data_IF_271605765004
#
_entry.id   IF_271605765004
#
_cell.length_a   1.000
_cell.length_b   1.000
_cell.length_c   1.000
_cell.angle_alpha   90.00
_cell.angle_beta   90.00
_cell.angle_gamma   90.00
#
_symmetry.space_group_name_H-M   'P 1'
#
loop_
_entity.id
_entity.type
_entity.pdbx_description
1 polymer ?
#
# COMPACT_ATOMS: atom_id res chain seq x y z
N UNK A 1 1.18 3.65 11.55
CA UNK A 1 0.37 2.81 12.25
C UNK A 1 1.18 1.45 13.01
N UNK A 2 1.10 1.29 14.12
CA UNK A 2 2.02 0.34 14.66
C UNK A 2 0.69 -0.81 15.80
N UNK A 3 0.95 -1.97 16.00
CA UNK A 3 0.05 -2.14 16.81
C UNK A 3 1.04 -3.09 17.95
N UNK A 4 0.69 -2.73 19.42
CA UNK A 4 0.99 -3.30 19.88
C UNK A 4 0.53 -4.66 20.91
N UNK A 5 1.17 -5.93 20.73
CA UNK A 5 0.21 -6.73 21.02
C UNK A 5 1.27 -7.38 22.49
N UNK A 6 0.42 -7.50 23.35
CA UNK A 6 1.09 -8.05 25.05
C UNK A 6 -0.33 -9.23 25.15
N UNK A 7 0.88 -10.32 25.34
CA UNK A 7 0.42 -11.89 25.18
C UNK A 7 1.15 -11.75 26.56
N UNK A 8 0.00 -12.44 27.75
CA UNK A 8 0.31 -13.31 29.02
C UNK A 8 0.12 -14.09 28.82
N UNK A 9 0.22 -15.68 29.96
CA UNK A 9 0.01 -16.56 30.50
C UNK A 9 -1.77 -17.03 30.19
N UNK A 10 -2.31 -15.73 29.96
CA UNK A 10 -4.31 -16.14 30.49
C UNK A 10 -4.46 -15.48 29.33
N UNK A 11 -4.14 -14.14 28.32
CA UNK A 11 -4.56 -13.37 27.59
C UNK A 11 -3.68 -12.97 26.62
N UNK A 12 -4.12 -12.92 25.16
CA UNK A 12 -3.60 -11.99 24.52
C UNK A 12 -4.38 -10.57 23.38
N UNK A 13 -3.85 -9.35 24.10
CA UNK A 13 -4.44 -8.15 23.82
C UNK A 13 -3.17 -7.36 22.24
N UNK A 14 -4.51 -6.74 21.44
CA UNK A 14 -3.24 -6.21 20.39
C UNK A 14 -3.96 -4.97 20.55
N UNK A 15 -3.57 -3.62 20.34
CA UNK A 15 -4.15 -2.63 20.37
C UNK A 15 -3.28 -1.84 19.35
N UNK A 16 -3.80 -1.02 18.17
CA UNK A 16 -3.22 -0.30 17.22
C UNK A 16 -3.12 1.60 18.00
N UNK A 17 -1.93 1.71 17.31
CA UNK A 17 -1.56 3.16 17.49
C UNK A 17 -0.67 3.74 16.64
N UNK A 18 -0.58 5.30 16.73
CA UNK A 18 -0.48 5.73 15.20
C UNK A 18 1.02 5.78 14.73
N UNK A 19 1.99 5.50 16.09
CA UNK A 19 3.67 5.65 15.59
C UNK A 19 3.86 4.74 17.04
N UNK A 20 5.30 4.42 17.04
CA UNK A 20 5.88 3.76 17.45
C UNK A 20 6.40 4.53 19.35
N UNK A 21 5.94 5.28 19.68
CA UNK A 21 6.56 6.15 20.43
C UNK A 21 5.32 6.06 21.35
N UNK A 22 3.97 5.92 20.54
CA UNK A 22 2.60 5.67 21.50
C UNK A 22 2.57 4.45 21.62
N UNK A 23 3.08 3.59 20.86
CA UNK A 23 2.45 1.95 20.79
C UNK A 23 3.60 1.39 22.57
N UNK A 24 5.17 2.40 22.79
CA UNK A 24 5.81 2.42 23.71
C UNK A 24 5.65 2.97 24.89
N UNK A 25 4.72 4.02 24.93
CA UNK A 25 4.33 5.02 26.16
C UNK A 25 2.93 3.84 26.58
N UNK A 26 2.57 3.26 25.84
CA UNK A 26 1.12 2.38 26.11
C UNK A 26 1.98 1.35 26.60
N UNK A 27 2.84 0.27 26.52
CA UNK A 27 3.39 -0.37 26.73
C UNK A 27 4.20 -0.47 28.40
N UNK A 28 4.59 1.32 28.52
CA UNK A 28 5.09 1.22 29.85
C UNK A 28 4.45 1.86 30.99
N UNK A 29 2.69 1.98 30.23
CA UNK A 29 1.97 2.12 31.41
C UNK A 29 1.52 1.24 31.56
N UNK A 30 1.24 -0.48 30.63
CA UNK A 30 0.71 -1.34 31.31
C UNK A 30 1.63 -1.89 32.05
N UNK A 31 3.06 -1.50 32.00
CA UNK A 31 3.98 -2.28 32.96
C UNK A 31 4.19 -1.64 34.16
N UNK A 32 4.02 -0.68 34.44
CA UNK A 32 4.01 0.62 35.53
C UNK A 32 2.93 -0.34 36.43
N UNK A 33 1.71 -0.16 35.63
CA UNK A 33 0.24 -0.57 36.47
C UNK A 33 0.43 -2.47 36.75
N UNK A 34 0.82 -2.87 36.61
CA UNK A 34 0.91 -4.48 36.61
C UNK A 34 2.04 -5.00 37.10
N UNK A 35 3.01 -3.45 37.65
CA UNK A 35 4.90 -4.33 38.87
C UNK A 35 5.28 -5.27 37.94
N UNK A 36 5.94 -5.06 36.74
CA UNK A 36 6.58 -5.83 35.57
C UNK A 36 7.26 -5.12 34.95
N UNK A 37 8.64 -5.50 34.66
CA UNK A 37 9.65 -5.42 33.80
C UNK A 37 10.10 -6.16 32.60
N UNK A 38 10.46 -5.01 31.86
CA UNK A 38 10.67 -5.27 30.34
C UNK A 38 12.16 -5.95 30.25
N UNK A 39 12.04 -7.19 29.88
CA UNK A 39 13.77 -7.69 28.95
C UNK A 39 14.06 -7.41 27.57
N UNK A 40 14.22 -6.82 26.62
CA UNK A 40 14.55 -6.74 25.15
C UNK A 40 14.94 -8.21 24.85
N UNK A 41 14.33 -8.80 23.69
CA UNK A 41 14.75 -10.21 23.46
C UNK A 41 15.67 -9.79 22.09
N UNK A 42 16.88 -10.49 22.32
CA UNK A 42 17.75 -10.33 21.46
C UNK A 42 17.81 -11.82 20.88
N UNK A 43 17.73 -11.78 19.52
CA UNK A 43 18.27 -10.71 18.22
C UNK A 43 16.73 -10.11 18.51
N UNK A 44 16.81 -8.71 18.17
CA UNK A 44 15.40 -8.14 17.49
C UNK A 44 15.52 -8.35 16.09
N UNK A 45 13.92 -9.00 16.18
CA UNK A 45 13.63 -8.68 13.92
C UNK A 45 13.72 -7.12 13.29
N UNK A 46 14.18 -6.95 12.28
CA UNK A 46 14.49 -5.88 11.78
C UNK A 46 12.93 -5.30 11.75
N UNK A 47 11.90 -5.86 12.10
CA UNK A 47 11.21 -5.16 11.84
C UNK A 47 10.09 -5.39 12.61
N UNK A 48 10.26 -5.53 14.02
CA UNK A 48 9.12 -6.13 15.04
C UNK A 48 10.52 -5.73 16.56
N UNK A 49 9.93 -5.06 17.16
CA UNK A 49 10.69 -4.82 18.44
C UNK A 49 9.85 -5.78 20.36
N UNK A 50 10.74 -6.44 20.07
CA UNK A 50 9.94 -7.64 21.14
C UNK A 50 10.54 -7.65 22.49
N UNK A 51 9.75 -7.71 23.73
CA UNK A 51 10.08 -7.94 24.82
C UNK A 51 9.48 -8.82 25.86
N UNK A 52 9.92 -9.48 26.61
CA UNK A 52 9.96 -10.02 27.59
C UNK A 52 9.68 -9.39 29.26
N UNK A 53 7.89 -10.10 29.39
CA UNK A 53 7.52 -9.57 30.56
C UNK A 53 7.85 -10.12 31.81
N UNK A 54 8.51 -9.98 33.07
CA UNK A 54 8.89 -10.39 33.65
C UNK A 54 8.31 -9.60 35.17
N UNK A 55 8.01 -10.65 35.74
CA UNK A 55 7.48 -9.91 37.27
C UNK A 55 8.43 -10.85 38.41
N UNK A 56 8.76 -10.02 39.50
CA UNK A 56 9.32 -10.41 40.41
C UNK A 56 8.55 -10.46 41.67
N UNK A 57 8.75 -11.79 42.36
CA UNK A 57 7.99 -12.50 43.32
C UNK A 57 9.05 -12.02 44.63
N UNK A 58 8.92 -11.13 44.96
CA UNK A 58 9.62 -10.40 46.37
C UNK A 58 9.81 -11.28 47.41
N UNK A 59 8.63 -12.38 47.60
CA UNK A 59 8.97 -13.52 48.63
C UNK A 59 9.68 -14.55 48.50
N UNK A 60 9.58 -15.01 47.19
CA UNK A 60 10.47 -16.18 46.57
C UNK A 60 11.70 -15.56 46.26
N UNK A 61 11.87 -14.77 46.25
CA UNK A 61 13.39 -14.03 45.14
C UNK A 61 13.28 -14.54 44.01
N UNK A 62 13.12 -14.91 43.53
CA UNK A 62 12.35 -15.37 41.98
C UNK A 62 11.62 -14.73 40.87
N UNK A 63 12.60 -14.47 39.44
CA UNK A 63 11.84 -13.96 38.36
C UNK A 63 11.16 -15.02 37.69
N UNK A 64 9.75 -14.79 37.31
CA UNK A 64 9.05 -15.32 36.44
C UNK A 64 8.67 -14.27 35.26
N UNK A 65 8.84 -15.12 34.12
CA UNK A 65 8.06 -14.44 32.83
C UNK A 65 6.16 -14.75 33.11
N UNK A 66 6.32 -13.83 32.54
CA UNK A 66 4.49 -13.36 32.71
C UNK A 66 3.95 -13.49 31.06
N UNK A 67 5.15 -12.72 30.07
CA UNK A 67 4.74 -13.00 28.81
C UNK A 67 5.36 -12.18 27.91
N UNK A 68 5.08 -11.92 27.03
CA UNK A 68 5.41 -10.97 25.77
C UNK A 68 4.93 -10.25 25.24
N UNK A 69 5.51 -8.75 25.07
CA UNK A 69 4.92 -7.69 24.43
C UNK A 69 5.59 -7.97 23.16
N UNK A 70 5.27 -7.44 22.63
CA UNK A 70 5.77 -7.26 20.49
C UNK A 70 5.34 -5.81 20.06
N UNK A 71 5.84 -4.82 19.79
CA UNK A 71 5.61 -3.83 18.82
C UNK A 71 5.99 -4.29 17.33
N UNK A 72 5.06 -4.15 16.42
CA UNK A 72 5.23 -4.57 15.23
C UNK A 72 4.36 -3.28 14.41
N UNK A 73 5.24 -2.85 13.26
CA UNK A 73 4.09 -2.08 11.86
C UNK A 73 2.88 -2.77 11.95
N UNK A 74 1.84 -2.43 11.80
CA UNK A 74 0.68 -2.86 11.32
C UNK A 74 0.51 -3.85 10.48
N UNK A 75 -0.04 -4.87 10.03
CA UNK A 75 0.03 -5.63 8.92
C UNK A 75 -1.03 -4.87 8.08
N UNK A 76 -0.03 -4.63 7.03
CA UNK A 76 -0.97 -3.85 5.35
C UNK A 76 -2.38 -4.82 5.75
N UNK A 77 -3.12 -4.54 4.96
CA UNK A 77 -4.54 -5.12 4.30
C UNK A 77 -3.72 -6.45 3.24
N UNK A 78 -3.59 -7.58 3.06
CA UNK A 78 -3.62 -7.95 2.42
C UNK A 78 -3.67 -8.00 0.92
N UNK A 79 -2.15 -7.46 -0.09
CA UNK A 79 -2.31 -6.93 -1.67
C UNK A 79 -3.20 -7.66 -2.14
N UNK A 80 -3.67 -6.96 -2.96
CA UNK A 80 -4.50 -7.39 -4.61
C UNK A 80 -3.70 -8.01 -5.37
N UNK A 81 -3.81 -9.40 -5.66
CA UNK A 81 -3.22 -10.26 -6.38
C UNK A 81 -2.85 -9.53 -7.73
N UNK A 82 -1.71 -9.36 -8.19
CA UNK A 82 -1.86 -8.91 -9.88
C UNK A 82 -2.45 -8.61 -10.92
N UNK A 83 -3.03 -10.16 -11.00
CA UNK A 83 -4.17 -10.11 -11.64
C UNK A 83 -5.66 -9.67 -11.52
N UNK A 84 -6.02 -9.95 -10.25
CA UNK A 84 -7.74 -9.18 -9.96
C UNK A 84 -6.95 -7.34 -9.85
N UNK A 85 -6.26 -6.96 -9.64
CA UNK A 85 -5.52 -5.45 -9.61
C UNK A 85 -5.82 -5.34 -10.80
N UNK A 86 -5.49 -6.04 -12.07
CA UNK A 86 -5.60 -5.89 -13.59
C UNK A 86 -6.95 -5.43 -13.84
N UNK A 87 -7.80 -6.78 -13.41
CA UNK A 87 -9.47 -6.96 -13.57
C UNK A 87 -10.05 -5.52 -12.73
N UNK A 88 -9.98 -5.27 -11.83
CA UNK A 88 -10.39 -3.67 -11.58
C UNK A 88 -9.62 -2.73 -11.80
N UNK A 89 -9.01 -2.59 -12.44
CA UNK A 89 -8.22 -1.14 -12.74
C UNK A 89 -9.03 -1.07 -14.75
N UNK A 90 -9.18 -2.09 -15.45
CA UNK A 90 -9.62 -1.92 -16.17
C UNK A 90 -11.24 -2.07 -16.37
N UNK A 91 -11.71 -2.85 -15.63
CA UNK A 91 -13.15 -2.98 -15.21
C UNK A 91 -12.97 -1.19 -14.89
N UNK A 92 -12.66 -0.74 -13.90
CA UNK A 92 -13.03 0.67 -13.62
C UNK A 92 -13.43 1.48 -15.13
N UNK A 93 -12.03 1.21 -15.41
CA UNK A 93 -11.94 2.36 -16.60
C UNK A 93 -12.84 2.54 -17.65
N UNK A 94 -13.23 1.12 -18.02
CA UNK A 94 -14.75 0.78 -18.77
C UNK A 94 -15.79 1.27 -18.36
N UNK A 95 -16.06 1.40 -17.31
CA UNK A 95 -17.35 1.66 -16.70
C UNK A 95 -17.08 3.76 -16.19
N UNK A 96 -15.70 4.30 -16.32
CA UNK A 96 -16.03 5.79 -15.99
C UNK A 96 -15.63 5.91 -17.57
N UNK A 97 -15.63 5.50 -18.78
CA UNK A 97 -15.15 5.86 -19.84
C UNK A 97 -16.51 6.72 -20.74
N UNK A 98 -18.12 6.56 -20.51
CA UNK A 98 -19.01 7.20 -20.85
C UNK A 98 -18.84 8.33 -20.26
N UNK A 99 -18.87 8.35 -19.13
CA UNK A 99 -18.80 9.85 -17.89
C UNK A 99 -17.96 11.19 -18.69
N UNK A 100 -16.69 10.28 -19.11
CA UNK A 100 -15.90 11.25 -19.70
C UNK A 100 -16.15 11.71 -21.00
N UNK A 101 -17.26 10.58 -21.69
CA UNK A 101 -17.61 11.41 -22.87
C UNK A 101 -18.71 12.50 -22.89
N UNK A 102 -19.56 12.35 -21.76
CA UNK A 102 -20.48 13.23 -21.67
C UNK A 102 -20.08 14.64 -21.26
N UNK A 103 -18.56 14.89 -20.48
CA UNK A 103 -17.90 15.94 -19.97
C UNK A 103 -18.72 17.13 -20.34
N UNK A 104 -20.00 17.69 -19.56
CA UNK A 104 -20.06 18.88 -20.56
C UNK A 104 -19.41 20.38 -20.40
N UNK A 105 -19.99 21.21 -21.60
CA UNK A 105 -18.94 22.36 -21.12
C UNK A 105 -18.63 23.31 -20.34
N UNK A 106 -19.73 23.12 -19.26
CA UNK A 106 -20.09 23.72 -17.98
C UNK A 106 -19.03 22.75 -16.93
N UNK A 107 -18.68 21.82 -17.13
CA UNK A 107 -17.83 20.88 -16.28
C UNK A 107 -16.51 20.93 -16.86
N UNK A 108 -15.43 21.56 -16.04
CA UNK A 108 -14.23 21.59 -16.05
C UNK A 108 -13.59 20.10 -16.23
N UNK A 109 -13.78 19.25 -15.81
CA UNK A 109 -13.77 17.68 -15.61
C UNK A 109 -12.81 17.55 -14.23
N UNK A 110 -13.32 18.78 -13.18
CA UNK A 110 -12.60 18.80 -11.89
C UNK A 110 -13.18 17.84 -11.15
N UNK A 111 -14.12 17.19 -11.37
CA UNK A 111 -14.89 16.00 -10.49
C UNK A 111 -14.59 14.40 -10.60
N UNK A 112 -14.40 14.00 -9.23
CA UNK A 112 -13.79 12.47 -9.40
C UNK A 112 -15.67 11.83 -10.34
N UNK A 113 -14.94 10.77 -10.80
CA UNK A 113 -14.20 10.78 -11.54
C UNK A 113 -13.06 11.05 -13.14
N UNK A 114 -13.88 12.35 -13.48
CA UNK A 114 -13.47 12.57 -14.46
C UNK A 114 -11.82 13.53 -14.06
N UNK A 115 -11.51 13.99 -13.15
CA UNK A 115 -10.20 14.74 -12.90
C UNK A 115 -8.79 13.61 -13.01
N UNK A 116 -9.44 12.04 -12.84
CA UNK A 116 -8.70 11.08 -12.84
C UNK A 116 -8.09 10.74 -14.12
N UNK A 117 -9.62 10.86 -15.04
CA UNK A 117 -9.09 10.51 -16.27
C UNK A 117 -8.56 11.59 -17.39
N UNK A 118 -8.68 12.87 -17.14
CA UNK A 118 -8.14 14.35 -17.78
C UNK A 118 -6.64 14.08 -17.44
N UNK A 119 -6.37 13.56 -16.09
CA UNK A 119 -4.72 13.84 -15.65
C UNK A 119 -4.34 12.89 -16.46
N UNK A 120 -4.62 11.85 -16.68
CA UNK A 120 -4.07 10.25 -16.93
C UNK A 120 -3.70 10.95 -18.56
N UNK A 121 -5.13 11.14 -19.31
CA UNK A 121 -5.11 11.89 -20.75
C UNK A 121 -3.81 12.74 -20.72
N UNK A 122 -3.95 14.02 -19.75
CA UNK A 122 -2.48 15.03 -19.85
C UNK A 122 -1.49 14.30 -19.68
N UNK A 123 -1.17 12.83 -19.02
CA UNK A 123 0.12 11.84 -18.75
C UNK A 123 0.64 11.46 -19.87
N UNK A 124 -0.26 11.19 -20.60
CA UNK A 124 0.02 9.89 -21.75
C UNK A 124 0.11 10.49 -23.09
N UNK A 125 -0.81 12.20 -22.80
CA UNK A 125 -0.04 13.24 -23.95
C UNK A 125 1.43 13.90 -23.67
N UNK A 126 2.02 13.22 -22.49
CA UNK A 126 3.45 13.97 -22.11
C UNK A 126 3.46 15.48 -21.79
N UNK A 127 2.06 16.08 -21.54
CA UNK A 127 1.95 17.10 -20.80
C UNK A 127 2.04 17.61 -19.45
N UNK A 128 2.50 16.39 -19.01
CA UNK A 128 3.44 16.44 -17.10
C UNK A 128 4.67 15.08 -17.17
N UNK A 129 5.06 15.04 -16.00
CA UNK A 129 5.95 14.44 -15.99
C UNK A 129 5.45 13.14 -16.11
N UNK A 130 5.72 11.49 -15.95
CA UNK A 130 5.42 10.72 -15.50
C UNK A 130 5.38 10.34 -14.53
N UNK A 131 4.63 9.71 -13.77
CA UNK A 131 3.75 8.88 -12.73
C UNK A 131 3.35 10.25 -11.78
N UNK A 132 2.63 11.42 -12.40
CA UNK A 132 2.00 12.55 -11.37
C UNK A 132 0.50 11.80 -11.18
N UNK A 133 -0.33 10.73 -11.86
CA UNK A 133 -0.99 10.29 -11.64
C UNK A 133 -0.89 9.42 -10.51
N UNK A 134 0.12 8.97 -9.31
CA UNK A 134 0.54 7.59 -9.17
C UNK A 134 -0.09 7.87 -7.81
N UNK A 135 0.11 9.27 -7.42
CA UNK A 135 -0.78 8.71 -5.82
C UNK A 135 -2.36 8.39 -6.19
N UNK A 136 -3.09 8.69 -6.99
CA UNK A 136 -4.73 8.49 -7.30
C UNK A 136 -4.71 6.93 -7.80
N UNK A 137 -3.46 6.82 -8.73
CA UNK A 137 -3.46 4.73 -8.76
C UNK A 137 -3.28 4.26 -7.71
N UNK A 138 -2.61 4.57 -6.64
CA UNK A 138 -2.02 3.91 -5.29
C UNK A 138 -3.39 3.66 -4.58
N UNK A 139 -4.27 4.98 -4.40
CA UNK A 139 -5.45 5.32 -3.94
C UNK A 139 -6.46 3.98 -4.55
N UNK A 140 -6.65 3.90 -6.04
CA UNK A 140 -7.71 3.27 -6.60
C UNK A 140 -7.17 1.48 -6.32
N UNK A 141 -5.81 1.40 -6.49
CA UNK A 141 -5.43 -0.27 -6.40
C UNK A 141 -5.99 -0.99 -5.11
N UNK A 142 -6.22 -0.14 -3.94
CA UNK A 142 -6.58 -0.44 -2.58
C UNK A 142 -5.11 -1.70 -1.93
N UNK A 143 -3.65 -0.85 -2.06
CA UNK A 143 -2.60 -0.95 -2.06
C UNK A 143 -2.17 -1.88 -0.76
N UNK A 144 -3.63 -1.70 0.28
CA UNK A 144 -3.50 -2.00 1.55
C UNK A 144 -2.80 -1.24 2.77
N UNK A 145 -2.11 -0.49 1.82
CA UNK A 145 -0.88 0.80 2.84
C UNK A 145 -1.56 2.10 1.87
N UNK A 146 -2.26 3.52 2.74
CA UNK A 146 -2.20 4.80 2.74
C UNK A 146 -1.45 5.24 1.84
N UNK A 147 0.10 5.21 2.45
CA UNK A 147 1.35 5.88 2.04
C UNK A 147 2.40 4.17 0.91
N UNK A 148 1.99 4.32 -0.08
CA UNK A 148 2.54 3.34 -1.11
C UNK A 148 4.02 4.65 -1.75
N UNK A 149 5.21 3.66 -0.97
CA UNK A 149 6.37 4.47 -1.91
C UNK A 149 6.52 4.70 -3.25
N UNK A 150 6.82 5.92 -3.44
CA UNK A 150 6.75 6.30 -5.07
C UNK A 150 7.85 5.69 -5.77
N UNK A 151 7.61 4.54 -6.62
CA UNK A 151 8.96 4.14 -7.55
C UNK A 151 9.86 5.13 -8.21
N UNK A 152 11.02 4.75 -8.62
CA UNK A 152 11.46 5.66 -9.69
C UNK A 152 11.20 6.21 -10.63
N UNK A 153 11.65 7.58 -11.00
CA UNK A 153 11.18 8.39 -12.16
C UNK A 153 11.16 7.41 -13.48
N UNK A 154 12.55 6.58 -13.50
CA UNK A 154 12.88 5.67 -14.90
C UNK A 154 12.09 4.59 -15.14
N UNK A 155 11.55 4.12 -13.24
CA UNK A 155 9.89 3.04 -14.24
C UNK A 155 8.68 3.65 -14.87
N UNK A 156 8.45 4.75 -14.18
CA UNK A 156 7.55 5.87 -14.91
C UNK A 156 7.59 5.98 -16.16
N UNK A 157 8.64 6.57 -16.82
CA UNK A 157 8.81 6.78 -17.78
C UNK A 157 8.69 5.33 -19.03
N UNK A 158 9.32 4.34 -18.62
CA UNK A 158 9.12 2.70 -19.10
C UNK A 158 8.16 2.34 -19.36
N UNK A 159 6.89 2.30 -17.86
CA UNK A 159 6.19 2.39 -17.98
C UNK A 159 4.64 2.58 -18.79
N UNK A 160 5.28 4.31 -18.75
CA UNK A 160 4.35 5.30 -19.39
C UNK A 160 4.84 4.85 -21.05
N UNK A 161 5.72 5.18 -21.51
CA UNK A 161 6.15 4.18 -22.76
C UNK A 161 5.27 3.39 -23.42
N UNK A 162 6.03 1.83 -22.90
CA UNK A 162 5.01 0.81 -22.85
C UNK A 162 3.89 0.83 -23.16
N UNK A 163 2.92 1.15 -22.20
CA UNK A 163 1.67 1.68 -21.92
C UNK A 163 1.02 2.17 -23.30
N UNK A 164 1.76 3.19 -23.55
CA UNK A 164 1.37 4.14 -25.05
C UNK A 164 1.18 3.24 -25.97
N UNK A 165 2.33 2.10 -26.42
CA UNK A 165 2.90 1.62 -27.40
C UNK A 165 1.82 0.46 -27.59
N UNK A 166 1.62 -0.30 -26.37
CA UNK A 166 0.69 -1.13 -26.60
C UNK A 166 -0.77 -0.93 -26.52
N UNK A 167 -1.51 0.68 -26.59
CA UNK A 167 -2.20 1.00 -26.79
C UNK A 167 -2.68 1.11 -28.20
N UNK A 168 -1.51 1.82 -29.10
CA UNK A 168 -1.81 2.21 -30.43
C UNK A 168 -1.30 0.99 -30.60
N UNK A 169 -1.28 -0.14 -30.85
CA UNK A 169 -0.91 -1.18 -31.25
C UNK A 169 -2.01 -2.13 -31.08
N UNK A 170 -3.03 -1.99 -29.56
CA UNK A 170 -4.28 -2.88 -28.94
C UNK A 170 -3.61 -4.20 -28.94
N UNK A 171 -2.22 -4.14 -28.55
CA UNK A 171 -1.63 -5.37 -27.88
C UNK A 171 -1.93 -5.90 -26.40
N UNK A 172 -2.74 -4.99 -25.58
CA UNK A 172 -3.39 -5.46 -24.19
C UNK A 172 -4.67 -5.71 -24.21
N UNK A 173 -5.69 -6.92 -24.29
CA UNK A 173 -7.14 -6.89 -24.56
C UNK A 173 -7.71 -7.60 -23.42
N UNK A 174 -6.61 -8.62 -22.58
CA UNK A 174 -6.79 -9.33 -21.17
C UNK A 174 -6.17 -8.72 -19.83
N UNK A 175 -6.71 -8.87 -18.80
CA UNK A 175 -6.03 -8.82 -17.56
C UNK A 175 -4.46 -9.30 -17.13
N UNK A 176 -4.74 -10.12 -17.53
CA UNK A 176 -3.31 -10.99 -17.56
C UNK A 176 -2.28 -10.89 -18.61
N UNK A 177 -2.96 -10.08 -19.79
CA UNK A 177 -1.39 -9.45 -20.42
C UNK A 177 -1.92 -7.93 -20.08
N UNK A 178 -2.19 -7.31 -19.24
CA UNK A 178 -1.65 -6.07 -18.78
C UNK A 178 -0.70 -6.58 -17.29
N UNK A 179 -1.28 -7.51 -16.65
CA UNK A 179 -0.03 -7.47 -15.35
C UNK A 179 1.36 -7.72 -16.21
N UNK A 180 1.00 -8.90 -16.83
CA UNK A 180 2.50 -9.55 -17.41
C UNK A 180 3.49 -8.43 -17.87
N UNK A 181 2.61 -7.44 -18.99
CA UNK A 181 3.28 -6.40 -19.14
C UNK A 181 3.69 -5.29 -18.30
N UNK A 182 3.26 -5.16 -16.78
CA UNK A 182 3.70 -4.34 -16.23
C UNK A 182 4.85 -5.02 -15.70
N UNK A 183 4.64 -6.68 -14.93
CA UNK A 183 5.54 -7.46 -14.62
C UNK A 183 6.97 -7.07 -15.20
N UNK A 184 6.69 -7.28 -16.34
CA UNK A 184 8.09 -7.43 -17.29
C UNK A 184 8.98 -5.91 -16.91
N UNK A 185 8.38 -4.94 -16.73
CA UNK A 185 9.27 -3.74 -16.28
C UNK A 185 9.14 -3.57 -15.19
N UNK A 186 9.19 -4.17 -13.87
CA UNK A 186 9.52 -4.14 -12.64
C UNK A 186 10.90 -4.45 -12.62
N UNK A 187 11.18 -4.07 -10.97
CA UNK A 187 12.64 -4.94 -10.79
C UNK A 187 12.35 -5.92 -9.53
N UNK A 188 13.00 -6.40 -9.24
CA UNK A 188 13.00 -7.67 -7.80
C UNK A 188 13.13 -6.86 -6.67
N UNK A 189 13.33 -5.11 -6.48
CA UNK A 189 13.15 -4.52 -5.83
C UNK A 189 12.20 -3.79 -5.12
N UNK A 190 11.06 -4.20 -6.06
CA UNK A 190 9.59 -3.52 -6.51
C UNK A 190 8.57 -4.51 -5.39
N UNK A 191 7.97 -3.82 -4.45
CA UNK A 191 6.84 -4.83 -3.65
C UNK A 191 5.39 -4.72 -3.94
N UNK A 192 4.79 -5.44 -3.61
CA UNK A 192 3.41 -6.02 -3.77
C UNK A 192 2.36 -4.45 -4.10
N UNK A 193 2.45 -4.34 -2.93
CA UNK A 193 1.92 -2.67 -2.80
C UNK A 193 2.09 -1.78 -4.25
N UNK A 194 3.11 -1.50 -4.51
CA UNK A 194 3.73 -0.91 -5.20
C UNK A 194 3.84 -1.66 -6.82
N UNK A 195 3.49 -2.96 -6.61
CA UNK A 195 3.26 -3.73 -8.25
C UNK A 195 1.47 -3.33 -8.24
N UNK A 196 0.96 -3.46 -7.45
CA UNK A 196 -0.79 -3.02 -7.32
C UNK A 196 -0.85 -1.78 -7.92
N UNK A 197 -0.62 -1.11 -7.31
CA UNK A 197 -0.43 0.55 -7.76
C UNK A 197 -0.10 0.97 -9.55
N UNK A 198 1.14 0.14 -9.62
CA UNK A 198 1.71 0.50 -10.72
C UNK A 198 0.63 -0.22 -12.35
N UNK A 199 0.07 -1.40 -11.99
CA UNK A 199 -1.20 -2.04 -12.66
C UNK A 199 -1.77 -0.95 -12.61
N UNK A 200 -2.30 0.16 -12.13
CA UNK A 200 -3.52 1.07 -12.14
C UNK A 200 -3.06 2.12 -13.03
N UNK A 201 -1.79 2.49 -12.68
CA UNK A 201 -1.31 3.26 -13.54
C UNK A 201 -1.51 3.28 -14.59
N UNK A 202 -0.46 1.48 -14.89
CA UNK A 202 -0.58 1.73 -16.09
C UNK A 202 -1.71 1.27 -16.78
N UNK A 203 -2.62 1.14 -16.48
CA UNK A 203 -4.27 0.32 -16.96
C UNK A 203 -5.18 2.18 -17.16
N UNK A 204 -4.45 2.77 -16.53
CA UNK A 204 -4.92 4.53 -16.84
C UNK A 204 -4.42 5.02 -18.33
N UNK A 205 -2.58 5.09 -17.93
CA UNK A 205 -2.56 5.56 -18.86
C UNK A 205 -2.69 4.67 -21.02
N UNK A 206 -3.02 3.37 -20.81
CA UNK A 206 -3.15 2.63 -21.46
C UNK A 206 -4.21 2.90 -22.16
N UNK A 207 -5.82 3.02 -21.25
CA UNK A 207 -7.20 3.71 -21.35
C UNK A 207 -6.77 5.44 -22.39
N UNK A 208 -6.03 5.90 -21.85
CA UNK A 208 -5.94 7.31 -21.95
C UNK A 208 -5.60 7.82 -23.37
N UNK A 209 -4.54 6.74 -23.47
CA UNK A 209 -3.88 6.81 -24.88
C UNK A 209 -4.72 5.95 -26.00
N UNK A 210 -5.63 5.13 -25.85
CA UNK A 210 -6.78 4.72 -26.42
C UNK A 210 -8.01 5.59 -26.67
N UNK A 211 -8.40 5.67 -25.43
CA UNK A 211 -9.40 6.67 -25.57
C UNK A 211 -9.85 7.79 -26.51
N UNK A 212 -11.58 8.08 -27.47
CA UNK A 212 -11.22 9.08 -28.19
C UNK A 212 -11.18 9.71 -28.55
#
# INVERSE_FOLDING_TARGET
MHELTIATDDTTNTTPYNDFDDAFRALMSHVIAHDLYLHAKWPTPRTATAFTLVHLDEAARQSRIIGTATIAPTAGKPVVAPYYSATAALRWTAQHTSTYEFGCDTDPGGRYPLAVLTAARAEARNSFTAGNIYPEAASLSDAGSPDVPRPTQHTFERLRDNAIHAARNRTITTPAELAAAVAAQLTPDTTAEQTAALIWYYALILWAASAP
#
